data_IF_886395874436
#
_entry.id   IF_886395874436
#
_cell.length_a   1.000
_cell.length_b   1.000
_cell.length_c   1.000
_cell.angle_alpha   90.00
_cell.angle_beta   90.00
_cell.angle_gamma   90.00
#
_symmetry.space_group_name_H-M   'P 1'
#
loop_
_entity.id
_entity.type
_entity.pdbx_description
1 polymer ?
#
# COMPACT_ATOMS: atom_id res chain seq x y z
N UNK A 1 -10.00 8.03 -32.12
CA UNK A 1 -9.67 9.60 -32.38
C UNK A 1 -9.48 9.98 -31.04
N UNK A 2 -8.27 10.87 -31.95
CA UNK A 2 -7.06 11.41 -31.07
C UNK A 2 -7.48 11.93 -29.94
N UNK A 3 -6.12 12.22 -29.05
CA UNK A 3 -5.83 12.92 -28.33
C UNK A 3 -5.17 14.41 -28.70
N UNK A 4 -5.05 15.11 -28.30
CA UNK A 4 -4.03 16.97 -28.17
C UNK A 4 -3.18 16.37 -29.44
N UNK A 5 -2.45 17.39 -30.72
CA UNK A 5 -1.70 16.77 -31.36
C UNK A 5 0.02 16.60 -30.66
N UNK A 6 -0.32 17.02 -29.23
CA UNK A 6 1.07 16.60 -28.39
C UNK A 6 0.89 15.52 -27.67
N UNK A 7 -0.62 14.39 -27.68
CA UNK A 7 -0.45 13.08 -27.30
C UNK A 7 -0.93 12.93 -26.04
N UNK A 8 -1.50 14.19 -25.12
CA UNK A 8 -1.86 14.42 -23.97
C UNK A 8 -3.53 13.97 -23.64
N UNK A 9 -3.59 13.16 -22.81
CA UNK A 9 -5.55 12.68 -22.47
C UNK A 9 -6.19 14.13 -22.17
N UNK A 10 -6.87 13.79 -22.67
CA UNK A 10 -8.37 15.14 -21.76
C UNK A 10 -9.20 14.07 -21.26
N UNK A 11 -9.68 14.61 -19.53
CA UNK A 11 -10.14 13.86 -18.98
C UNK A 11 -11.15 13.02 -19.28
N UNK A 12 -12.06 13.30 -19.93
CA UNK A 12 -13.21 11.98 -20.58
C UNK A 12 -12.72 10.93 -21.19
N UNK A 13 -11.11 10.66 -21.94
CA UNK A 13 -10.53 9.88 -22.38
C UNK A 13 -10.11 9.07 -21.17
N UNK A 14 -9.14 9.77 -20.26
CA UNK A 14 -8.75 8.95 -19.07
C UNK A 14 -9.72 7.43 -18.89
N UNK A 15 -9.15 6.32 -19.02
CA UNK A 15 -9.33 5.00 -18.50
C UNK A 15 -8.88 4.16 -17.38
N UNK A 16 -7.69 4.75 -17.13
CA UNK A 16 -6.79 3.87 -16.48
C UNK A 16 -6.21 5.11 -15.22
N UNK A 17 -6.29 4.99 -14.09
CA UNK A 17 -5.19 5.76 -13.18
C UNK A 17 -4.24 4.53 -12.45
N UNK A 18 -3.19 4.44 -12.42
CA UNK A 18 -1.86 4.18 -12.05
C UNK A 18 -1.37 5.09 -10.60
N UNK A 19 -0.74 4.17 -9.47
CA UNK A 19 -0.74 5.06 -8.60
C UNK A 19 0.52 4.60 -8.25
N UNK A 20 1.73 5.29 -8.07
CA UNK A 20 2.95 5.11 -7.76
C UNK A 20 3.26 4.50 -6.17
N UNK A 21 4.25 3.40 -5.37
CA UNK A 21 4.30 3.27 -4.14
C UNK A 21 5.09 4.18 -3.93
N UNK A 22 5.40 4.52 -2.54
CA UNK A 22 6.39 5.13 -1.81
C UNK A 22 6.32 5.53 -0.35
N UNK A 23 5.28 4.49 0.42
CA UNK A 23 5.17 5.03 1.70
C UNK A 23 4.15 6.07 2.35
N UNK A 24 5.30 6.91 2.83
CA UNK A 24 4.21 8.35 3.49
C UNK A 24 4.75 9.15 2.54
N UNK A 25 5.27 9.17 1.51
CA UNK A 25 5.02 10.02 -0.26
C UNK A 25 3.76 10.27 -0.72
N UNK A 26 3.09 8.95 -0.50
CA UNK A 26 1.56 8.60 -0.69
C UNK A 26 0.55 9.52 0.15
N UNK A 27 0.70 10.27 1.26
CA UNK A 27 -0.15 11.37 0.81
C UNK A 27 0.18 13.21 -0.17
N UNK A 28 0.85 12.67 -0.76
CA UNK A 28 0.74 13.52 -2.17
C UNK A 28 -0.52 13.15 -2.78
N UNK A 29 -0.74 12.06 -3.27
CA UNK A 29 -2.15 11.70 -3.43
C UNK A 29 -3.48 12.30 -3.51
N UNK A 30 -3.36 12.49 -2.11
CA UNK A 30 -4.66 13.51 -1.93
C UNK A 30 -4.88 14.63 -2.38
N UNK A 31 -3.82 15.59 -3.07
CA UNK A 31 -3.75 16.69 -3.57
C UNK A 31 -4.21 16.07 -4.86
N UNK A 32 -3.55 14.90 -5.66
CA UNK A 32 -3.59 14.50 -6.66
C UNK A 32 -5.36 13.99 -7.13
N UNK A 33 -5.77 13.36 -6.41
CA UNK A 33 -7.31 12.99 -6.25
C UNK A 33 -8.07 14.01 -6.13
N UNK A 34 -7.95 15.30 -5.38
CA UNK A 34 -8.70 16.75 -5.50
C UNK A 34 -8.66 17.03 -6.70
N UNK A 35 -7.55 17.32 -7.79
CA UNK A 35 -7.21 17.74 -8.94
C UNK A 35 -7.74 16.89 -9.66
N UNK A 36 -8.47 15.49 -10.39
CA UNK A 36 -8.84 14.47 -10.95
C UNK A 36 -10.68 14.29 -10.83
N UNK A 37 -10.61 14.90 -9.54
CA UNK A 37 -12.38 15.18 -9.19
C UNK A 37 -12.66 16.66 -9.93
N UNK A 38 -11.76 17.66 -9.55
CA UNK A 38 -11.96 19.05 -10.46
C UNK A 38 -12.07 18.95 -11.60
N UNK A 39 -11.51 17.97 -12.50
CA UNK A 39 -10.90 18.03 -13.64
C UNK A 39 -11.92 16.93 -14.24
N UNK A 40 -12.72 16.25 -13.47
CA UNK A 40 -14.42 15.67 -13.72
C UNK A 40 -12.96 14.38 -14.59
N UNK A 41 -12.02 13.98 -14.40
CA UNK A 41 -11.72 12.46 -14.19
C UNK A 41 -12.11 11.74 -13.72
N UNK A 42 -12.43 11.70 -12.14
CA UNK A 42 -13.20 10.99 -10.94
C UNK A 42 -14.69 12.06 -10.72
N UNK A 43 -15.15 11.14 -10.96
CA UNK A 43 -17.04 11.24 -11.11
C UNK A 43 -17.53 10.21 -9.93
N UNK A 44 -18.41 10.85 -9.06
CA UNK A 44 -19.11 9.86 -8.20
C UNK A 44 -20.42 9.56 -8.27
N UNK A 45 -21.08 8.44 -8.69
CA UNK A 45 -22.72 8.24 -8.72
C UNK A 45 -23.03 7.31 -7.81
N UNK A 46 -24.02 7.25 -6.81
CA UNK A 46 -24.37 5.81 -6.05
C UNK A 46 -23.60 4.83 -5.67
N UNK A 47 -22.20 5.48 -4.75
CA UNK A 47 -21.07 5.02 -4.26
C UNK A 47 -20.36 4.58 -5.33
N UNK A 48 -20.00 4.45 -6.81
CA UNK A 48 -19.12 4.48 -7.87
C UNK A 48 -18.69 5.44 -8.51
N UNK A 49 -17.55 4.90 -8.93
CA UNK A 49 -17.02 5.92 -9.85
C UNK A 49 -18.02 5.90 -11.42
N UNK A 50 -18.47 7.23 -11.70
CA UNK A 50 -19.94 7.35 -12.86
C UNK A 50 -18.74 8.13 -13.96
N UNK A 51 -17.66 8.13 -14.39
CA UNK A 51 -16.59 9.12 -14.94
C UNK A 51 -16.57 7.44 -16.41
N UNK A 52 -15.42 7.98 -17.26
CA UNK A 52 -15.00 6.93 -18.08
C UNK A 52 -13.89 6.35 -17.41
N UNK A 53 -13.57 6.02 -16.11
CA UNK A 53 -12.52 5.45 -15.64
C UNK A 53 -12.90 3.96 -15.67
N UNK A 54 -12.08 3.20 -15.53
CA UNK A 54 -12.38 1.35 -15.94
C UNK A 54 -11.89 0.80 -15.10
N UNK A 55 -10.79 0.89 -14.24
CA UNK A 55 -9.26 0.56 -14.13
C UNK A 55 -8.57 1.20 -13.28
N UNK A 56 -8.28 0.74 -11.73
CA UNK A 56 -7.19 1.60 -10.54
C UNK A 56 -6.19 0.66 -10.38
N UNK A 57 -4.94 1.26 -10.75
CA UNK A 57 -4.12 -0.15 -10.13
C UNK A 57 -3.25 0.86 -8.90
N UNK A 58 -2.25 0.04 -8.08
CA UNK A 58 -1.72 0.60 -7.45
C UNK A 58 -0.59 -0.42 -6.60
N UNK A 59 1.04 0.14 -6.40
CA UNK A 59 1.84 -0.23 -5.71
C UNK A 59 2.05 0.49 -3.90
N UNK A 60 2.34 -0.22 -3.02
CA UNK A 60 2.47 0.29 -1.78
C UNK A 60 1.40 1.07 -1.40
N UNK A 61 1.71 2.72 -0.89
CA UNK A 61 0.74 3.33 -0.59
C UNK A 61 -0.03 4.11 -2.04
N UNK A 62 0.21 3.19 -3.08
CA UNK A 62 -0.61 3.59 -4.45
C UNK A 62 -1.41 2.88 -4.44
N UNK A 63 -0.96 1.57 -4.04
CA UNK A 63 -2.65 0.36 -3.81
C UNK A 63 -3.39 0.79 -2.78
N UNK A 64 -3.41 1.34 -1.29
CA UNK A 64 -4.05 2.33 -0.57
C UNK A 64 -5.34 2.92 -1.20
N UNK A 65 -4.59 3.86 -1.78
CA UNK A 65 -5.24 5.22 -2.77
C UNK A 65 -6.53 4.42 -4.09
N UNK A 66 -5.50 3.17 -4.55
CA UNK A 66 -6.08 2.60 -5.32
C UNK A 66 -7.54 1.53 -4.81
N UNK A 67 -7.14 1.40 -3.65
CA UNK A 67 -8.11 0.18 -2.78
C UNK A 67 -9.66 1.07 -2.76
N UNK A 68 -9.48 2.36 -1.80
CA UNK A 68 -10.53 3.43 -1.87
C UNK A 68 -10.98 3.79 -2.88
N UNK A 69 -10.60 4.40 -3.88
CA UNK A 69 -11.05 4.95 -5.17
C UNK A 69 -12.20 3.88 -5.83
N UNK A 70 -11.08 2.96 -6.06
CA UNK A 70 -12.24 1.48 -6.47
C UNK A 70 -13.62 1.45 -5.75
N UNK A 71 -13.11 1.59 -4.77
CA UNK A 71 -14.33 1.27 -3.41
C UNK A 71 -15.18 2.51 -2.98
N UNK A 72 -14.90 3.63 -3.80
CA UNK A 72 -16.22 4.94 -4.38
C UNK A 72 -16.00 5.96 -3.34
N UNK A 73 -14.45 5.62 -2.71
CA UNK A 73 -14.66 6.54 -1.87
C UNK A 73 -13.88 7.85 -2.65
N UNK A 74 -14.36 9.17 -2.28
CA UNK A 74 -14.13 10.95 -2.97
C UNK A 74 -12.94 11.34 -2.27
N UNK A 75 -12.42 12.40 -2.54
CA UNK A 75 -11.32 13.45 -2.16
C UNK A 75 -11.69 13.14 -0.42
N UNK A 76 -12.85 13.70 -0.50
CA UNK A 76 -13.42 14.57 1.30
C UNK A 76 -13.71 13.11 2.07
N UNK A 77 -13.63 12.17 1.67
CA UNK A 77 -13.79 10.53 2.35
C UNK A 77 -12.42 10.74 2.73
N UNK A 78 -11.08 10.30 1.46
CA UNK A 78 -10.13 9.76 1.42
C UNK A 78 -9.15 10.68 2.73
N UNK A 79 -9.69 12.32 2.57
CA UNK A 79 -9.45 13.33 3.88
C UNK A 79 -9.42 12.74 4.74
N UNK A 80 -10.78 12.58 5.11
CA UNK A 80 -11.01 12.35 6.22
C UNK A 80 -10.93 10.96 7.09
N UNK A 81 -10.96 9.87 6.35
CA UNK A 81 -10.55 8.29 6.95
C UNK A 81 -9.66 7.69 6.80
N UNK A 82 -8.89 8.66 5.83
CA UNK A 82 -7.49 7.87 5.69
C UNK A 82 -6.67 9.28 6.07
N UNK A 83 -5.75 9.78 5.82
CA UNK A 83 -4.97 10.91 5.82
C UNK A 83 -5.05 12.09 6.90
N UNK A 84 -6.09 12.29 7.70
CA UNK A 84 -6.82 12.99 9.01
C UNK A 84 -6.52 11.94 10.13
N UNK A 85 -7.02 10.33 9.53
CA UNK A 85 -6.19 9.25 10.54
C UNK A 85 -5.16 9.19 11.14
N UNK A 86 -4.57 9.41 12.43
CA UNK A 86 -3.12 8.94 13.00
C UNK A 86 -2.94 7.57 12.22
N UNK A 87 -2.37 7.69 11.55
CA UNK A 87 -1.58 6.13 10.81
C UNK A 87 -0.96 5.55 11.55
N UNK A 88 -0.07 6.24 12.42
CA UNK A 88 0.54 5.42 14.05
C UNK A 88 -0.13 4.46 14.97
N UNK A 89 -1.39 4.86 14.53
CA UNK A 89 -3.07 4.08 15.14
C UNK A 89 -2.78 2.77 14.39
N UNK A 90 -1.92 2.12 13.33
CA UNK A 90 -2.07 0.95 12.85
C UNK A 90 -0.76 0.12 12.89
N UNK A 91 -0.04 0.91 13.89
CA UNK A 91 1.06 -0.01 14.18
C UNK A 91 0.40 -0.33 15.28
N UNK A 92 0.67 -2.05 15.29
CA UNK A 92 -0.36 -2.71 16.09
C UNK A 92 1.33 -2.83 17.50
N UNK A 93 0.57 -3.33 18.49
CA UNK A 93 1.81 -3.91 20.02
C UNK A 93 1.82 -5.50 19.16
N UNK A 94 3.35 -5.38 19.71
CA UNK A 94 4.01 -6.63 19.16
C UNK A 94 3.97 -7.59 19.50
N UNK A 95 3.03 -9.11 18.90
CA UNK A 95 2.35 -9.91 19.04
C UNK A 95 3.17 -11.02 18.55
N UNK A 96 3.72 -11.70 19.16
CA UNK A 96 4.78 -12.60 18.52
C UNK A 96 4.11 -13.59 17.68
N UNK A 97 4.18 -14.42 16.29
CA UNK A 97 3.10 -15.49 15.50
C UNK A 97 2.35 -15.04 14.95
N UNK A 98 1.73 -13.64 15.07
CA UNK A 98 0.51 -13.25 14.75
C UNK A 98 0.99 -12.66 12.64
N UNK A 99 0.67 -13.67 12.39
CA UNK A 99 1.18 -13.03 10.74
C UNK A 99 -0.16 -13.44 9.79
N UNK A 100 -0.24 -12.17 9.12
CA UNK A 100 -1.50 -12.96 8.37
C UNK A 100 -1.13 -13.56 7.47
N UNK A 101 -2.51 -14.71 7.47
CA UNK A 101 -2.66 -15.57 6.76
C UNK A 101 -4.12 -15.18 5.97
N UNK A 102 -3.81 -15.24 4.66
CA UNK A 102 -4.31 -15.15 3.25
C UNK A 102 -5.91 -16.21 3.32
N UNK A 103 -6.96 -15.38 3.31
CA UNK A 103 -8.34 -16.39 3.02
C UNK A 103 -9.36 -15.51 3.75
N UNK A 104 -11.13 -16.27 3.47
CA UNK A 104 -12.13 -15.32 3.73
C UNK A 104 -12.49 -15.49 5.23
N UNK A 105 -11.62 -15.72 5.89
CA UNK A 105 -12.38 -16.35 7.42
C UNK A 105 -10.85 -15.66 8.33
N UNK A 106 -11.22 -15.50 9.40
CA UNK A 106 -10.42 -14.45 10.58
C UNK A 106 -8.81 -15.23 10.40
N UNK A 107 -8.08 -14.56 10.63
CA UNK A 107 -6.70 -14.62 10.85
C UNK A 107 -6.47 -15.57 12.03
N UNK A 108 -6.21 -16.53 11.70
CA UNK A 108 -6.18 -17.69 12.89
C UNK A 108 -4.19 -17.35 12.83
N UNK A 109 -3.93 -16.13 13.98
CA UNK A 109 -2.64 -16.38 14.58
C UNK A 109 -1.87 -17.99 14.31
N UNK A 110 -0.90 -17.96 13.97
CA UNK A 110 -0.22 -19.81 14.15
C UNK A 110 0.15 -20.07 15.75
N UNK A 111 -1.00 -20.28 16.49
CA UNK A 111 -0.78 -20.69 17.84
C UNK A 111 -0.09 -19.89 18.66
N UNK A 112 -0.80 -19.60 19.78
CA UNK A 112 -0.10 -19.61 21.21
C UNK A 112 1.14 -20.77 21.63
N UNK A 113 1.91 -20.52 21.16
CA UNK A 113 2.95 -21.04 22.05
C UNK A 113 3.00 -20.23 23.08
N UNK A 114 3.02 -19.93 24.37
CA UNK A 114 2.89 -20.03 25.53
C UNK A 114 4.09 -19.02 25.50
N UNK A 115 4.97 -18.23 24.94
CA UNK A 115 5.98 -17.67 25.17
C UNK A 115 6.58 -16.54 26.21
N UNK A 116 5.51 -16.60 26.83
CA UNK A 116 5.46 -15.91 28.36
C UNK A 116 5.79 -16.94 29.08
N UNK A 117 5.71 -18.14 29.33
CA UNK A 117 6.16 -19.10 30.24
C UNK A 117 7.50 -19.70 29.91
N UNK A 118 8.11 -19.45 28.76
CA UNK A 118 9.19 -19.40 28.47
C UNK A 118 10.08 -18.45 28.80
N UNK A 119 9.88 -17.42 28.62
CA UNK A 119 10.35 -15.50 29.07
C UNK A 119 11.31 -15.57 30.29
N UNK A 120 11.09 -16.57 31.46
CA UNK A 120 12.34 -17.22 32.33
C UNK A 120 13.42 -17.33 32.02
N UNK A 121 13.63 -18.47 30.95
CA UNK A 121 14.77 -19.10 30.08
C UNK A 121 15.25 -18.51 29.20
N UNK A 122 14.70 -16.84 28.63
CA UNK A 122 15.75 -15.78 27.99
C UNK A 122 17.21 -15.48 28.65
N UNK A 123 16.98 -15.32 29.96
CA UNK A 123 18.32 -15.53 30.44
C UNK A 123 19.52 -16.33 30.47
N UNK A 124 19.50 -17.50 30.02
CA UNK A 124 20.12 -18.07 29.24
C UNK A 124 20.23 -18.24 28.02
N UNK A 125 19.83 -17.89 27.35
CA UNK A 125 19.54 -17.38 26.05
C UNK A 125 20.35 -15.69 25.90
N UNK A 126 20.39 -14.63 26.71
CA UNK A 126 21.33 -13.25 26.82
C UNK A 126 22.63 -13.48 26.42
N UNK A 127 23.50 -14.67 27.26
CA UNK A 127 24.43 -14.69 26.80
C UNK A 127 25.25 -15.68 25.07
N UNK A 128 23.59 -15.87 24.59
CA UNK A 128 23.77 -16.49 23.24
C UNK A 128 23.69 -15.72 22.20
N UNK A 129 22.91 -14.48 22.29
CA UNK A 129 22.58 -13.31 22.37
C UNK A 129 24.14 -11.98 22.57
N UNK A 130 25.17 -12.99 23.36
CA UNK A 130 26.38 -12.26 23.67
C UNK A 130 27.96 -12.66 22.29
N UNK A 131 27.74 -13.89 21.54
CA UNK A 131 28.36 -13.20 20.02
C UNK A 131 27.96 -12.17 19.42
N UNK A 132 28.11 -11.24 20.75
CA UNK A 132 28.11 -9.60 20.27
C UNK A 132 28.53 -8.79 19.11
N UNK A 133 27.85 -8.05 18.45
CA UNK A 133 28.39 -7.00 17.37
C UNK A 133 27.50 -6.63 16.87
N UNK A 134 27.38 -7.36 15.85
CA UNK A 134 26.73 -6.89 14.50
C UNK A 134 25.39 -6.80 14.38
N UNK A 135 24.73 -8.49 14.48
CA UNK A 135 23.28 -8.17 14.15
C UNK A 135 22.54 -7.83 15.75
N UNK A 136 22.82 -7.65 17.04
CA UNK A 136 22.31 -6.67 17.76
C UNK A 136 22.54 -5.47 17.21
N UNK A 137 23.51 -4.80 16.45
CA UNK A 137 23.53 -3.67 16.18
C UNK A 137 22.48 -3.26 14.96
N UNK A 138 22.67 -4.08 13.85
CA UNK A 138 21.51 -4.06 13.25
C UNK A 138 20.08 -3.62 13.52
N UNK A 139 19.79 -5.07 14.35
CA UNK A 139 18.26 -4.83 15.20
C UNK A 139 18.11 -3.52 15.54
N UNK A 140 19.15 -3.07 16.70
CA UNK A 140 19.02 -1.89 17.22
C UNK A 140 18.76 -0.27 16.38
N UNK A 141 19.22 -0.82 15.49
CA UNK A 141 19.57 0.24 13.89
C UNK A 141 17.79 0.11 13.52
N UNK A 142 17.28 -0.60 13.04
CA UNK A 142 16.62 -0.57 12.82
C UNK A 142 15.12 -0.23 13.65
N UNK A 143 15.05 -0.52 14.86
CA UNK A 143 14.22 -0.01 16.34
C UNK A 143 14.72 1.54 16.41
N UNK A 144 16.31 1.89 16.37
CA UNK A 144 15.75 3.60 16.47
C UNK A 144 15.38 4.22 15.08
N UNK A 145 15.84 3.73 13.73
CA UNK A 145 14.80 3.71 12.61
C UNK A 145 13.09 4.19 13.25
N UNK A 146 12.73 3.09 13.72
CA UNK A 146 11.02 3.26 13.87
C UNK A 146 10.56 3.95 15.07
N UNK A 147 11.52 4.39 15.82
CA UNK A 147 11.23 5.22 16.85
C UNK A 147 11.44 6.77 16.54
N UNK A 148 12.75 7.00 15.46
CA UNK A 148 12.98 8.19 14.84
C UNK A 148 11.86 8.84 13.83
N UNK A 149 11.28 7.81 13.19
CA UNK A 149 10.49 8.19 11.95
C UNK A 149 9.24 8.27 12.64
N UNK A 150 8.42 6.96 13.44
CA UNK A 150 7.19 6.99 13.92
C UNK A 150 7.48 8.37 14.64
N UNK A 151 7.06 9.39 14.69
CA UNK A 151 5.95 10.57 15.89
C UNK A 151 5.35 9.56 17.21
N UNK A 152 5.62 8.40 16.95
CA UNK A 152 4.81 7.66 18.14
C UNK A 152 4.29 8.54 19.87
N UNK A 153 4.05 9.88 19.58
CA UNK A 153 3.23 10.19 20.62
C UNK A 153 2.16 9.56 20.97
N UNK A 154 2.13 8.51 21.82
CA UNK A 154 1.35 7.95 22.67
C UNK A 154 0.16 6.69 21.91
N UNK A 155 0.89 6.16 21.49
CA UNK A 155 -0.81 4.73 22.51
C UNK A 155 -0.22 3.44 22.02
N UNK A 156 0.57 3.19 20.83
CA UNK A 156 0.19 1.54 20.23
C UNK A 156 1.98 1.10 20.60
N UNK A 157 2.96 2.15 20.64
CA UNK A 157 4.30 1.47 20.37
C UNK A 157 4.82 1.71 22.02
N UNK A 158 5.03 1.41 23.00
CA UNK A 158 5.80 1.22 23.85
C UNK A 158 7.13 0.54 24.35
N UNK A 159 8.15 1.73 24.36
CA UNK A 159 9.61 1.63 24.36
C UNK A 159 9.92 0.01 25.48
N UNK A 160 9.01 -0.16 26.32
CA UNK A 160 8.79 -1.22 27.25
C UNK A 160 8.85 -2.52 26.57
N UNK A 161 8.45 -2.35 25.83
CA UNK A 161 7.92 -3.63 25.03
C UNK A 161 9.10 -3.94 23.78
N UNK A 162 10.50 -3.23 23.53
CA UNK A 162 11.11 -3.16 22.71
C UNK A 162 12.03 -4.74 22.24
N UNK A 163 11.80 -5.44 23.77
CA UNK A 163 12.34 -7.04 23.46
C UNK A 163 11.14 -7.84 22.54
N UNK A 164 10.49 -7.34 23.31
CA UNK A 164 8.88 -7.92 22.24
C UNK A 164 8.83 -7.73 20.63
N UNK A 165 8.95 -7.10 20.06
CA UNK A 165 9.59 -5.60 18.70
C UNK A 165 10.32 -6.79 18.28
N UNK A 166 11.55 -6.66 18.71
CA UNK A 166 12.84 -7.78 18.11
C UNK A 166 12.49 -8.97 17.80
N UNK A 167 11.72 -9.65 18.86
CA UNK A 167 11.76 -10.71 18.62
C UNK A 167 10.48 -10.95 17.29
N UNK A 168 9.68 -10.51 17.38
CA UNK A 168 8.88 -10.22 15.90
C UNK A 168 9.25 -10.35 15.28
N UNK A 169 10.32 -9.33 14.53
CA UNK A 169 11.61 -8.77 13.77
C UNK A 169 12.29 -10.21 13.43
N UNK A 170 12.80 -10.97 14.41
CA UNK A 170 13.20 -12.46 14.30
C UNK A 170 12.56 -13.06 13.99
N UNK A 171 11.29 -14.01 14.28
CA UNK A 171 10.76 -14.92 13.94
C UNK A 171 9.52 -14.59 13.19
N UNK A 172 9.17 -13.33 12.89
CA UNK A 172 8.05 -13.11 11.64
C UNK A 172 8.59 -12.37 10.86
N UNK A 173 9.65 -11.48 10.57
CA UNK A 173 10.63 -10.58 9.72
C UNK A 173 10.07 -9.65 10.03
N UNK A 174 9.19 -9.28 10.50
CA UNK A 174 8.40 -7.86 10.51
C UNK A 174 8.03 -7.66 12.00
N UNK A 175 8.28 -5.99 12.40
CA UNK A 175 8.00 -5.55 13.71
C UNK A 175 6.35 -5.82 13.78
N UNK A 176 5.62 -5.01 13.09
CA UNK A 176 3.85 -4.61 12.97
C UNK A 176 2.89 -6.25 12.39
N UNK A 177 2.17 -6.86 12.92
CA UNK A 177 1.70 -7.60 12.55
C UNK A 177 0.53 -6.84 11.25
N UNK A 178 0.11 -5.68 11.26
CA UNK A 178 -0.58 -4.49 10.65
C UNK A 178 -1.55 -5.39 10.47
N UNK A 179 -2.61 -5.95 11.44
CA UNK A 179 -3.68 -6.82 11.53
C UNK A 179 -4.82 -5.64 11.77
N UNK A 180 -4.28 -4.55 12.56
CA UNK A 180 -5.41 -3.13 12.33
C UNK A 180 -5.58 -2.58 11.13
N UNK A 181 -4.86 -2.65 10.62
CA UNK A 181 -4.59 -1.55 9.01
C UNK A 181 -5.55 -2.36 7.97
N UNK A 182 -5.11 -3.93 7.86
CA UNK A 182 -5.95 -5.08 7.47
C UNK A 182 -8.14 -5.10 7.71
N UNK A 183 -8.14 -5.27 9.04
CA UNK A 183 -9.31 -5.01 9.39
C UNK A 183 -9.64 -3.62 8.67
N UNK A 184 -9.04 -2.64 8.77
CA UNK A 184 -9.78 -1.35 8.43
C UNK A 184 -10.16 -1.18 6.70
N UNK A 185 -8.59 -1.55 5.87
CA UNK A 185 -8.93 -1.89 4.90
C UNK A 185 -10.25 -3.12 4.21
N UNK A 186 -10.57 -4.10 5.36
CA UNK A 186 -12.19 -4.66 4.84
C UNK A 186 -13.21 -4.11 5.25
N UNK A 187 -13.28 -3.21 6.61
CA UNK A 187 -14.22 -2.72 6.89
C UNK A 187 -14.35 -1.45 5.37
N UNK A 188 -13.68 -0.92 5.46
CA UNK A 188 -13.60 0.15 4.34
C UNK A 188 -14.37 -0.27 2.92
N UNK A 189 -14.01 -1.01 2.66
CA UNK A 189 -14.31 -1.58 1.29
C UNK A 189 -15.64 -2.02 1.64
N UNK A 190 -16.06 -2.77 2.98
CA UNK A 190 -17.67 -2.98 3.17
C UNK A 190 -18.75 -1.89 3.13
N UNK A 191 -18.15 -0.67 3.80
CA UNK A 191 -18.72 0.22 3.54
C UNK A 191 -19.07 0.94 2.73
N UNK A 192 -18.06 0.59 1.52
CA UNK A 192 -18.38 1.13 -0.01
C UNK A 192 -19.29 0.61 -0.14
N UNK A 193 -19.57 -1.13 -0.39
CA UNK A 193 -20.47 -1.55 -1.20
C UNK A 193 -21.72 -1.45 -0.33
N UNK A 194 -21.83 -1.16 1.37
CA UNK A 194 -22.75 -0.93 1.57
C UNK A 194 -24.02 0.43 1.29
N UNK A 195 -23.01 1.30 0.49
CA UNK A 195 -23.55 2.16 0.25
C UNK A 195 -24.35 2.31 -1.32
N UNK A 196 -23.85 0.93 -2.22
CA UNK A 196 -24.69 0.57 -3.31
C UNK A 196 -25.61 -0.71 -3.01
N UNK A 197 -25.48 -1.16 -1.93
CA UNK A 197 -26.29 -2.44 -1.63
C UNK A 197 -26.75 -2.51 -0.33
N UNK A 198 -28.81 -1.80 0.12
CA UNK A 198 -28.67 -1.86 1.28
C UNK A 198 -28.54 -3.15 2.28
N UNK A 199 -28.84 -4.27 1.60
CA UNK A 199 -28.85 -5.71 2.25
C UNK A 199 -27.58 -5.47 3.26
N UNK A 200 -26.54 -4.95 2.70
CA UNK A 200 -25.32 -4.67 3.30
C UNK A 200 -25.37 -3.89 4.61
N UNK A 201 -25.45 -2.75 4.12
CA UNK A 201 -25.87 -1.24 5.49
C UNK A 201 -26.82 -1.88 6.52
N UNK A 202 -27.61 -3.02 6.24
CA UNK A 202 -28.87 -3.50 7.37
C UNK A 202 -27.99 -4.73 7.83
N UNK A 203 -26.77 -5.03 7.49
CA UNK A 203 -25.84 -6.15 8.23
C UNK A 203 -24.39 -5.64 8.76
N UNK A 204 -23.88 -4.47 8.86
CA UNK A 204 -22.45 -3.91 8.18
C UNK A 204 -22.05 -4.13 9.84
N UNK A 205 -22.51 -4.58 10.88
CA UNK A 205 -21.56 -4.46 12.04
C UNK A 205 -21.59 -6.14 11.92
N UNK A 206 -22.09 -7.16 11.35
CA UNK A 206 -22.24 -8.59 11.21
C UNK A 206 -20.99 -8.68 10.20
N UNK A 207 -21.29 -8.44 9.23
CA UNK A 207 -20.37 -8.37 7.89
C UNK A 207 -19.05 -7.49 7.87
N UNK A 208 -19.28 -6.65 8.48
CA UNK A 208 -17.68 -6.04 8.32
C UNK A 208 -16.75 -6.68 9.60
N UNK A 209 -17.10 -7.46 10.15
CA UNK A 209 -16.60 -8.46 10.91
C UNK A 209 -16.24 -9.79 10.47
N UNK A 210 -16.74 -10.48 9.45
CA UNK A 210 -16.68 -11.30 9.68
C UNK A 210 -16.38 -12.03 7.43
N UNK A 211 -16.82 -11.16 7.02
CA UNK A 211 -16.93 -10.61 5.26
C UNK A 211 -15.73 -10.70 4.79
N UNK A 212 -15.18 -11.20 4.20
CA UNK A 212 -13.74 -10.75 3.22
C UNK A 212 -14.39 -10.54 2.22
N UNK A 213 -14.10 -9.57 1.16
CA UNK A 213 -14.24 -9.08 0.04
C UNK A 213 -13.73 -9.69 -1.23
N UNK A 214 -13.38 -10.37 -2.20
CA UNK A 214 -12.55 -10.84 -2.91
C UNK A 214 -12.53 -9.99 -3.99
N UNK A 215 -11.60 -10.02 -4.98
CA UNK A 215 -11.72 -9.20 -6.01
C UNK A 215 -12.88 -9.40 -7.24
N UNK A 216 -13.00 -10.42 -7.60
CA UNK A 216 -14.07 -11.06 -8.19
C UNK A 216 -15.37 -10.03 -7.82
N UNK A 217 -16.11 -9.96 -6.32
CA UNK A 217 -17.03 -9.61 -5.76
C UNK A 217 -16.73 -7.67 -5.98
N UNK A 218 -15.69 -7.80 -5.65
CA UNK A 218 -15.21 -6.09 -5.82
C UNK A 218 -15.61 -5.49 -7.28
N UNK A 219 -15.23 -6.19 -7.89
CA UNK A 219 -15.09 -5.44 -9.14
C UNK A 219 -17.19 -5.81 -9.59
N UNK A 220 -17.70 -6.79 -9.36
CA UNK A 220 -18.75 -7.07 -9.31
C UNK A 220 -19.80 -6.18 -8.97
N UNK A 221 -19.46 -5.58 -7.63
CA UNK A 221 -19.78 -4.26 -7.07
C UNK A 221 -19.49 -3.25 -7.63
N UNK A 222 -18.23 -2.72 -8.19
CA UNK A 222 -17.74 -1.21 -7.86
C UNK A 222 -17.77 -1.10 -9.66
N UNK A 223 -17.57 -1.90 -10.16
CA UNK A 223 -17.54 -2.21 -11.93
C UNK A 223 -16.06 -1.95 -12.24
N UNK A 224 -14.80 -1.68 -11.46
CA UNK A 224 -13.75 -0.88 -11.39
C UNK A 224 -12.52 -2.29 -11.82
N UNK A 225 -11.93 -2.23 -12.46
CA UNK A 225 -10.98 -3.37 -12.83
C UNK A 225 -9.48 -2.68 -11.66
N UNK A 226 -9.79 -3.84 -10.40
CA UNK A 226 -8.67 -3.44 -9.22
C UNK A 226 -7.40 -3.95 -9.51
N UNK A 227 -6.00 -4.05 -9.97
CA UNK A 227 -4.87 -4.06 -9.83
C UNK A 227 -3.83 -4.10 -9.07
N UNK A 228 -3.27 -4.56 -8.00
CA UNK A 228 -2.25 -4.39 -7.11
C UNK A 228 -1.01 -4.86 -7.48
N UNK A 229 0.31 -4.53 -7.17
CA UNK A 229 1.37 -5.29 -7.43
C UNK A 229 1.73 -5.81 -5.89
N UNK A 230 2.61 -7.13 -6.13
CA UNK A 230 2.96 -7.74 -4.73
C UNK A 230 3.88 -8.42 -5.05
N UNK A 231 5.13 -9.01 -4.38
CA UNK A 231 6.21 -10.03 -4.35
C UNK A 231 6.36 -11.17 -3.49
N UNK A 232 6.50 -12.41 -4.03
CA UNK A 232 6.13 -13.55 -3.54
C UNK A 232 7.79 -13.57 -3.73
N UNK A 233 7.78 -13.99 -2.16
CA UNK A 233 9.02 -14.54 -2.20
C UNK A 233 9.80 -15.54 -1.72
N UNK A 234 8.83 -16.71 -2.45
CA UNK A 234 9.18 -18.11 -2.78
C UNK A 234 9.73 -18.51 -4.21
N UNK A 235 8.77 -17.43 -5.03
CA UNK A 235 9.42 -17.62 -6.52
C UNK A 235 10.14 -16.49 -7.10
N UNK A 236 10.34 -15.41 -5.96
CA UNK A 236 11.33 -14.66 -6.40
C UNK A 236 10.66 -13.32 -7.45
N UNK A 237 9.37 -13.34 -7.58
CA UNK A 237 8.73 -12.64 -8.77
C UNK A 237 7.81 -11.90 -8.28
N UNK A 238 7.49 -10.52 -8.96
CA UNK A 238 6.49 -9.71 -8.72
C UNK A 238 5.47 -9.98 -9.72
N UNK A 239 3.70 -10.08 -8.81
CA UNK A 239 2.72 -10.46 -9.12
C UNK A 239 1.86 -9.48 -9.36
N UNK A 240 0.96 -9.02 -10.50
CA UNK A 240 -0.17 -8.33 -10.37
C UNK A 240 -1.33 -9.27 -9.64
N UNK A 241 -1.79 -8.40 -8.88
CA UNK A 241 -3.28 -9.29 -8.17
C UNK A 241 -4.46 -8.27 -8.01
N UNK A 242 -5.29 -9.48 -9.27
CA UNK A 242 -6.69 -8.92 -9.86
C UNK A 242 -7.45 -9.67 -9.77
N UNK A 243 -8.91 -9.42 -10.56
CA UNK A 243 -9.96 -9.96 -10.94
C UNK A 243 -9.31 -11.47 -11.48
N UNK A 244 -8.40 -11.04 -12.57
CA UNK A 244 -8.09 -12.18 -13.54
C UNK A 244 -7.27 -12.93 -13.31
N UNK A 245 -6.56 -12.94 -12.15
CA UNK A 245 -5.22 -13.35 -11.64
C UNK A 245 -5.57 -14.07 -10.37
N UNK A 246 -6.32 -13.13 -9.52
CA UNK A 246 -6.08 -13.46 -7.95
C UNK A 246 -7.88 -13.61 -7.81
N UNK A 247 -8.87 -13.96 -8.45
CA UNK A 247 -9.98 -13.46 -8.07
C UNK A 247 -10.78 -13.84 -6.75
N UNK A 248 -10.17 -14.81 -6.24
CA UNK A 248 -10.80 -15.68 -5.17
C UNK A 248 -9.85 -14.61 -3.85
N UNK A 249 -9.00 -13.76 -4.09
CA UNK A 249 -7.98 -13.57 -3.12
C UNK A 249 -8.80 -12.01 -2.48
N UNK A 250 -9.22 -12.09 -1.20
CA UNK A 250 -9.90 -10.77 -0.42
C UNK A 250 -9.00 -9.50 -0.79
N UNK A 251 -9.62 -8.59 -1.12
CA UNK A 251 -9.21 -7.30 -1.55
C UNK A 251 -7.92 -6.26 -0.75
N UNK A 252 -8.69 -6.54 0.25
CA UNK A 252 -7.91 -5.74 1.76
C UNK A 252 -6.69 -6.93 1.96
N UNK A 253 -7.16 -8.02 1.86
CA UNK A 253 -5.58 -8.79 1.96
C UNK A 253 -4.33 -8.74 1.26
N UNK A 254 -5.05 -8.49 -0.45
CA UNK A 254 -4.01 -7.80 -1.28
C UNK A 254 -3.60 -6.26 -1.07
N UNK A 255 -4.34 -5.64 -0.41
CA UNK A 255 -3.79 -4.39 -0.52
C UNK A 255 -2.71 -4.55 0.69
N UNK A 256 -3.03 -5.63 1.64
CA UNK A 256 -1.72 -5.74 2.84
C UNK A 256 -0.69 -6.25 2.68
N UNK A 257 -0.59 -7.04 1.16
CA UNK A 257 0.34 -7.76 0.86
C UNK A 257 1.14 -6.88 -0.09
N UNK A 258 0.24 -5.86 -0.15
CA UNK A 258 1.10 -4.98 -1.19
C UNK A 258 1.86 -3.73 -0.18
N UNK A 259 1.38 -3.66 0.43
CA UNK A 259 1.87 -2.59 1.35
C UNK A 259 2.54 -3.27 2.61
N UNK A 260 3.18 -4.34 2.74
CA UNK A 260 4.02 -5.30 3.55
C UNK A 260 5.52 -4.86 3.43
N UNK A 261 5.66 -3.80 3.51
CA UNK A 261 7.45 -2.87 3.68
C UNK A 261 8.27 -4.27 4.67
N UNK A 262 9.12 -4.52 3.86
CA UNK A 262 10.12 -5.42 4.93
C UNK A 262 10.94 -4.44 6.37
N UNK A 263 10.69 -5.66 7.17
CA UNK A 263 11.37 -5.08 8.45
C UNK A 263 9.97 -4.02 9.34
N UNK A 264 9.32 -3.57 8.90
CA UNK A 264 8.23 -2.48 9.73
C UNK A 264 6.94 -3.80 9.58
N UNK A 265 6.45 -4.50 8.29
CA UNK A 265 5.33 -5.23 8.65
C UNK A 265 5.84 -6.34 8.08
N UNK A 266 5.04 -7.38 8.89
CA UNK A 266 5.63 -9.29 8.70
C UNK A 266 4.61 -9.04 7.33
N UNK A 267 5.18 -10.15 6.69
CA UNK A 267 5.25 -10.57 5.47
C UNK A 267 3.22 -11.02 5.56
N UNK A 268 2.32 -11.29 4.17
CA UNK A 268 1.83 -11.98 4.46
C UNK A 268 1.69 -13.52 3.84
N UNK A 269 1.02 -14.40 4.31
CA UNK A 269 1.29 -15.89 4.39
C UNK A 269 0.08 -16.56 3.17
N UNK A 270 0.27 -17.29 2.13
CA UNK A 270 -0.40 -17.70 1.71
C UNK A 270 0.05 -19.31 1.38
N UNK A 271 -0.32 -20.48 1.80
CA UNK A 271 -0.62 -21.58 2.33
C UNK A 271 -2.06 -22.55 2.55
N UNK A 272 -1.46 -23.68 2.90
CA UNK A 272 -2.86 -25.00 2.50
C UNK A 272 -4.42 -24.41 3.10
N UNK A 273 -3.90 -23.73 4.11
CA UNK A 273 -5.16 -22.96 4.56
C UNK A 273 -5.63 -22.12 4.13
N UNK A 274 -5.17 -21.35 3.47
CA UNK A 274 -5.57 -20.54 2.65
C UNK A 274 -6.70 -21.14 1.30
N UNK A 275 -5.64 -22.00 0.90
CA UNK A 275 -6.60 -22.83 -0.23
C UNK A 275 -8.15 -23.37 0.42
N UNK A 276 -7.63 -23.92 1.26
CA UNK A 276 -9.25 -24.75 2.30
C UNK A 276 -9.72 -23.69 2.91
N UNK A 277 -9.60 -22.30 2.77
CA UNK A 277 -10.53 -20.80 3.33
C UNK A 277 -11.31 -20.42 2.25
N UNK A 278 -10.88 -20.70 1.02
CA UNK A 278 -11.35 -19.29 0.29
C UNK A 278 -10.58 -19.81 -1.05
N UNK A 279 -10.49 -21.08 -1.84
CA UNK A 279 -10.20 -21.43 -2.70
C UNK A 279 -9.12 -20.33 -3.71
N UNK A 280 -8.22 -20.20 -2.97
CA UNK A 280 -6.90 -19.42 -3.20
C UNK A 280 -6.34 -20.32 -3.83
N UNK A 281 -5.50 -20.15 -5.10
CA UNK A 281 -4.52 -21.07 -5.76
C UNK A 281 -3.83 -21.53 -5.14
N UNK A 282 -3.11 -22.78 -5.45
CA UNK A 282 -1.71 -23.39 -4.50
C UNK A 282 -0.62 -22.55 -4.83
N UNK A 283 -0.10 -22.15 -6.71
CA UNK A 283 0.67 -21.77 -6.94
C UNK A 283 0.70 -20.57 -6.42
N UNK A 284 0.00 -19.35 -5.39
CA UNK A 284 0.32 -18.58 -4.56
C UNK A 284 1.31 -18.51 -3.32
N UNK A 285 1.33 -20.08 -3.23
CA UNK A 285 1.36 -20.57 -1.89
C UNK A 285 2.97 -19.67 -1.88
N UNK A 286 3.13 -19.07 -0.39
CA UNK A 286 4.65 -17.96 -0.30
C UNK A 286 4.32 -17.14 0.73
N UNK A 287 5.83 -16.26 0.79
CA UNK A 287 5.51 -14.98 1.79
C UNK A 287 5.51 -13.75 1.15
N UNK A 288 4.09 -12.92 1.03
CA UNK A 288 4.24 -11.97 -0.05
C UNK A 288 4.68 -10.57 1.10
N UNK A 289 5.24 -10.32 0.42
CA UNK A 289 6.00 -8.46 0.32
C UNK A 289 5.35 -6.97 -0.66
N UNK A 290 5.24 -6.10 0.13
CA UNK A 290 5.23 -4.76 -0.44
C UNK A 290 5.91 -5.18 -1.98
N UNK A 291 5.19 -4.98 -2.82
CA UNK A 291 5.17 -4.55 -4.63
C UNK A 291 6.47 -3.92 -4.78
N UNK A 292 6.42 -2.31 -4.29
CA UNK A 292 7.50 -1.61 -4.37
C UNK A 292 9.07 -1.54 -4.38
N UNK A 293 8.66 -3.08 -3.77
CA UNK A 293 10.23 -3.16 -3.78
C UNK A 293 11.14 -3.94 -4.88
N UNK A 294 10.01 -4.34 -5.86
CA UNK A 294 10.24 -4.63 -7.78
C UNK A 294 10.07 -3.91 -8.70
N UNK A 295 9.30 -3.54 -8.53
CA UNK A 295 7.86 -2.13 -9.46
C UNK A 295 6.80 -1.37 -8.29
N UNK A 296 7.45 -0.52 -8.48
CA UNK A 296 6.68 0.66 -7.81
C UNK A 296 6.10 1.42 -9.28
N UNK A 297 5.99 1.59 -10.37
CA UNK A 297 5.12 2.39 -11.18
C UNK A 297 4.35 1.22 -12.11
N UNK A 298 3.33 1.04 -11.51
CA UNK A 298 1.80 0.22 -12.18
C UNK A 298 1.47 0.66 -13.67
N UNK A 299 2.08 1.30 -14.36
CA UNK A 299 1.45 1.99 -15.92
C UNK A 299 1.34 1.21 -16.39
N UNK A 300 1.98 -0.09 -16.69
CA UNK A 300 1.66 -1.32 -18.09
C UNK A 300 0.82 -1.77 -17.31
N UNK A 301 0.47 -2.19 -15.74
CA UNK A 301 -0.15 -2.80 -15.47
C UNK A 301 -2.03 -2.92 -16.51
N UNK A 302 -2.28 -2.24 -17.37
CA UNK A 302 -3.72 -2.17 -18.45
C UNK A 302 -2.89 -2.34 -19.35
N UNK A 303 -2.06 -1.69 -20.00
CA UNK A 303 -1.37 -2.00 -21.08
C UNK A 303 -1.87 -1.01 -21.99
N UNK A 304 -2.44 0.76 -21.91
CA UNK A 304 -3.06 0.84 -22.09
C UNK A 304 -3.08 3.01 -22.71
N UNK A 305 -2.83 3.50 -23.73
CA UNK A 305 -2.33 4.63 -24.20
C UNK A 305 -3.24 5.93 -23.14
N UNK A 306 -4.74 5.03 -22.89
CA UNK A 306 -5.49 5.58 -21.88
C UNK A 306 -5.31 5.87 -20.81
N UNK A 307 -3.87 5.50 -20.13
CA UNK A 307 -3.43 5.17 -18.49
C UNK A 307 -3.13 6.64 -18.31
N UNK A 308 -3.64 7.07 -16.78
CA UNK A 308 -2.48 7.94 -16.35
C UNK A 308 -1.83 7.69 -15.37
N UNK A 309 -0.38 7.72 -15.20
CA UNK A 309 0.48 6.87 -13.82
C UNK A 309 0.69 8.48 -13.40
N UNK A 310 0.53 8.03 -11.49
CA UNK A 310 0.49 9.47 -10.45
C UNK A 310 1.92 9.29 -10.01
N UNK A 311 3.07 9.76 -10.82
CA UNK A 311 4.81 9.51 -9.89
C UNK A 311 4.65 10.29 -8.73
N UNK A 312 5.08 9.68 -7.88
CA UNK A 312 5.68 10.20 -6.51
C UNK A 312 7.04 11.20 -6.97
N UNK A 313 7.89 11.88 -7.19
CA UNK A 313 8.89 12.59 -7.64
C UNK A 313 9.78 12.03 -7.19
N UNK A 314 11.25 12.16 -7.89
CA UNK A 314 12.42 12.01 -7.81
C UNK A 314 12.90 12.87 -6.56
N UNK A 315 13.72 12.39 -5.20
CA UNK A 315 14.03 12.72 -4.88
C UNK A 315 16.00 12.67 -5.45
N UNK A 316 16.67 13.84 -5.97
CA UNK A 316 18.20 13.28 -5.61
C UNK A 316 18.38 13.55 -3.93
N UNK A 317 18.27 12.63 -3.25
CA UNK A 317 19.03 12.98 -1.52
C UNK A 317 20.72 12.77 -2.51
N UNK A 318 20.88 13.55 -2.06
CA UNK A 318 22.51 13.45 -1.76
C UNK A 318 22.87 12.20 -0.73
N UNK A 319 22.94 11.06 -1.18
CA UNK A 319 22.60 9.61 -0.35
C UNK A 319 24.47 9.93 0.56
N UNK A 320 24.39 10.39 1.97
CA UNK A 320 25.30 10.23 2.49
C UNK A 320 25.09 8.94 3.64
N UNK A 321 25.70 7.92 3.55
CA UNK A 321 25.56 6.65 4.35
C UNK A 321 26.31 7.04 5.65
N UNK A 322 25.77 7.46 6.82
CA UNK A 322 25.63 7.75 7.72
C UNK A 322 25.85 6.43 8.70
N UNK A 323 25.03 5.95 8.34
CA UNK A 323 24.42 4.58 9.14
C UNK A 323 24.00 2.95 8.28
N UNK A 324 24.05 2.26 9.07
CA UNK A 324 23.50 1.00 7.95
C UNK A 324 21.60 1.22 7.47
N UNK A 325 21.56 2.44 8.42
CA UNK A 325 20.01 2.45 8.23
C UNK A 325 19.66 3.25 6.79
N UNK A 326 20.66 4.21 6.77
CA UNK A 326 20.73 4.68 5.44
C UNK A 326 20.76 3.73 4.19
N UNK A 327 21.47 3.43 4.43
CA UNK A 327 22.16 2.18 3.17
C UNK A 327 20.52 1.04 2.88
N UNK A 328 20.22 0.71 4.32
CA UNK A 328 18.75 0.20 3.65
C UNK A 328 17.54 0.66 2.98
N UNK A 329 17.30 1.92 3.58
CA UNK A 329 16.87 3.17 3.22
C UNK A 329 17.19 3.19 1.48
N UNK A 330 18.36 3.46 1.57
CA UNK A 330 18.76 3.85 -0.05
C UNK A 330 18.38 2.26 -1.04
N UNK A 331 18.93 0.72 -0.15
CA UNK A 331 18.73 -0.08 -1.30
C UNK A 331 17.30 -0.42 -1.80
N UNK A 332 16.29 -0.30 -0.48
CA UNK A 332 14.76 -0.27 -0.97
C UNK A 332 14.78 0.83 -1.86
N UNK A 333 14.65 1.54 -1.73
CA UNK A 333 14.02 2.88 -2.41
C UNK A 333 15.09 2.79 -3.85
N UNK A 334 16.09 2.22 -4.48
CA UNK A 334 16.74 1.45 -5.11
C UNK A 334 15.81 0.73 -6.17
N UNK A 335 15.22 -0.34 -5.00
CA UNK A 335 14.63 -1.46 -5.68
C UNK A 335 13.27 -1.15 -6.09
N UNK A 336 12.39 0.38 -5.10
CA UNK A 336 11.51 0.95 -6.04
C UNK A 336 12.05 1.62 -7.07
N UNK A 337 12.49 2.56 -7.08
CA UNK A 337 13.16 2.66 -8.79
C UNK A 337 13.02 1.66 -9.51
N UNK A 338 13.41 0.54 -9.38
CA UNK A 338 12.50 -0.23 -10.43
C UNK A 338 14.57 -1.08 -11.33
N UNK A 339 14.88 -0.74 -10.12
CA UNK A 339 16.71 -1.03 -10.29
C UNK A 339 17.11 -2.56 -10.28
N UNK A 340 16.23 -3.06 -8.79
CA UNK A 340 16.62 -4.25 -8.28
C UNK A 340 15.91 -5.48 -9.12
N UNK A 341 14.96 -5.35 -10.15
CA UNK A 341 14.63 -6.40 -10.87
C UNK A 341 12.79 -6.41 -11.28
N UNK A 342 12.50 -6.34 -12.33
CA UNK A 342 12.01 -7.03 -12.88
C UNK A 342 12.23 -6.54 -14.64
N UNK A 343 12.74 -7.20 -15.31
CA UNK A 343 12.77 -7.37 -16.83
C UNK A 343 11.33 -7.78 -17.64
N UNK A 344 10.43 -7.50 -16.80
CA UNK A 344 9.04 -8.35 -17.56
C UNK A 344 7.83 -7.19 -17.49
N UNK A 345 8.14 -5.76 -17.49
CA UNK A 345 7.19 -4.27 -17.59
C UNK A 345 7.82 -3.70 -18.72
N UNK A 346 7.30 -3.94 -20.17
CA UNK A 346 7.61 -2.91 -21.29
C UNK A 346 8.44 -2.07 -21.10
N UNK A 347 9.27 -2.00 -21.58
CA UNK A 347 10.27 -0.42 -21.50
C UNK A 347 8.98 0.50 -22.41
N UNK A 348 8.85 1.61 -21.05
CA UNK A 348 8.63 2.57 -21.95
C UNK A 348 8.89 3.63 -22.85
N UNK A 349 7.58 4.02 -23.68
CA UNK A 349 8.92 5.14 -25.00
C UNK A 349 9.06 6.52 -24.28
N UNK A 350 9.55 7.14 -24.75
CA UNK A 350 10.19 8.24 -23.75
C UNK A 350 8.52 9.31 -23.78
N UNK A 351 7.82 9.00 -25.00
CA UNK A 351 6.43 9.79 -25.52
C UNK A 351 5.37 9.09 -24.60
N UNK A 352 5.10 7.46 -23.93
CA UNK A 352 4.73 7.33 -23.10
C UNK A 352 4.52 7.95 -21.64
N UNK A 353 6.38 8.25 -21.44
CA UNK A 353 6.49 8.92 -19.80
C UNK A 353 5.64 10.20 -19.91
N UNK A 354 6.08 11.18 -21.13
CA UNK A 354 5.96 12.47 -21.19
C UNK A 354 3.81 12.55 -20.87
N UNK A 355 3.14 11.82 -21.61
CA UNK A 355 2.27 11.65 -21.86
C UNK A 355 1.08 11.39 -20.68
N UNK A 356 1.73 10.50 -20.26
CA UNK A 356 0.81 9.63 -19.40
C UNK A 356 1.12 9.91 -17.99
N UNK A 357 2.57 10.35 -17.57
CA UNK A 357 3.07 10.33 -16.13
C UNK A 357 2.62 11.83 -15.78
N UNK A 358 2.22 12.19 -14.79
CA UNK A 358 2.23 13.39 -14.01
C UNK A 358 3.08 12.46 -12.57
N UNK A 359 3.94 14.05 -12.51
CA UNK A 359 4.94 13.73 -11.26
C UNK A 359 4.63 14.83 -10.42
N UNK A 360 4.26 13.99 -8.71
CA UNK A 360 3.57 14.86 -8.35
C UNK A 360 5.01 15.43 -7.17
N UNK A 361 4.76 16.54 -6.60
CA UNK A 361 5.32 17.19 -5.76
C UNK A 361 5.08 16.47 -4.36
N UNK A 362 6.49 16.02 -3.42
CA UNK A 362 6.37 15.48 -2.36
C UNK A 362 6.90 15.95 -1.05
N UNK A 363 7.20 17.25 -1.31
CA UNK A 363 7.98 18.29 -0.22
C UNK A 363 7.48 18.18 1.12
N UNK A 364 8.44 17.94 1.81
CA UNK A 364 8.16 17.77 3.68
C UNK A 364 7.54 16.38 3.92
N UNK A 365 7.44 15.25 2.68
CA UNK A 365 7.68 13.84 2.92
C UNK A 365 8.46 13.17 3.04
N UNK A 366 8.22 11.43 3.24
CA UNK A 366 9.40 10.77 3.42
C UNK A 366 8.86 8.85 3.31
N UNK A 367 9.53 8.19 2.74
CA UNK A 367 9.40 7.03 2.92
C UNK A 367 8.55 6.54 4.47
N UNK A 368 8.61 6.95 5.60
CA UNK A 368 8.45 6.52 6.68
C UNK A 368 7.41 7.46 7.00
N UNK A 369 7.63 9.39 6.79
CA UNK A 369 6.63 9.86 7.51
C UNK A 369 4.93 9.81 6.78
N UNK A 370 4.36 8.74 7.87
CA UNK A 370 2.98 8.86 7.40
C UNK A 370 1.62 9.38 7.37
N UNK A 371 2.51 10.67 8.65
CA UNK A 371 1.79 11.39 9.09
C UNK A 371 2.35 12.86 9.01
N UNK A 372 1.38 14.06 8.46
CA UNK A 372 1.80 15.12 7.84
C UNK A 372 1.24 16.41 8.66
N UNK A 373 2.04 17.17 9.29
CA UNK A 373 1.40 18.03 9.86
C UNK A 373 0.25 18.94 8.94
N UNK A 374 -0.92 19.34 9.54
CA UNK A 374 -1.88 19.97 8.89
C UNK A 374 -1.23 21.11 7.34
N UNK A 375 -0.23 22.32 7.96
CA UNK A 375 -0.11 22.89 7.24
C UNK A 375 0.53 22.46 6.24
N UNK A 376 1.44 21.45 5.97
CA UNK A 376 2.34 20.63 5.30
C UNK A 376 1.30 20.17 4.28
N UNK A 377 0.06 19.36 4.75
CA UNK A 377 -0.49 18.08 4.12
C UNK A 377 -1.37 19.40 2.86
N UNK A 378 -1.89 20.55 3.84
CA UNK A 378 -2.75 21.00 3.10
C UNK A 378 -2.15 22.24 1.61
N UNK A 379 -0.60 22.44 1.92
CA UNK A 379 -0.23 22.94 0.91
C UNK A 379 0.26 21.89 -0.36
N UNK A 380 0.28 20.39 0.45
CA UNK A 380 0.44 19.34 -0.72
C UNK A 380 -0.55 18.90 -1.44
N UNK A 381 -1.66 19.07 -0.60
CA UNK A 381 -3.25 19.25 -1.82
C UNK A 381 -3.27 19.95 -2.62
N UNK A 382 -2.76 21.69 -2.07
CA UNK A 382 -3.45 22.39 -2.90
C UNK A 382 -1.97 22.69 -4.70
N UNK A 383 -0.61 22.04 -4.54
CA UNK A 383 0.41 22.18 -5.32
C UNK A 383 -0.10 20.87 -6.43
N UNK A 384 -0.72 19.91 -5.80
CA UNK A 384 -0.82 19.02 -6.52
C UNK A 384 -1.72 18.60 -6.92
N UNK A 385 -3.48 19.11 -6.60
CA UNK A 385 -4.15 19.59 -7.53
C UNK A 385 -3.68 21.24 -8.48
N UNK A 386 -3.26 21.89 -8.54
CA UNK A 386 -2.85 22.58 -9.68
C UNK A 386 -1.56 22.06 -10.69
N UNK A 387 -1.05 20.77 -10.32
CA UNK A 387 -0.60 19.95 -11.04
C UNK A 387 -1.30 18.95 -11.83
N UNK A 388 -2.34 18.78 -11.51
CA UNK A 388 -3.30 17.98 -12.17
C UNK A 388 -4.35 18.67 -13.50
N UNK A 389 -4.39 20.24 -12.70
CA UNK A 389 -4.93 20.96 -13.49
C UNK A 389 -4.08 21.26 -14.35
N UNK A 390 -2.69 21.58 -14.51
CA UNK A 390 -1.55 21.95 -15.68
C UNK A 390 -1.78 21.51 -16.76
N UNK A 391 -1.50 20.13 -16.18
CA UNK A 391 -1.64 18.34 -17.25
C UNK A 391 -2.45 18.70 -17.70
N UNK A 392 -3.71 18.82 -17.80
CA UNK A 392 -5.05 18.69 -18.22
C UNK A 392 -5.32 20.15 -19.34
N UNK A 393 -4.87 21.32 -18.29
CA UNK A 393 -4.63 22.60 -19.17
C UNK A 393 -3.25 22.94 -20.32
N UNK A 394 -2.70 21.89 -20.59
CA UNK A 394 -1.85 21.86 -21.70
C UNK A 394 -2.30 21.55 -23.08
N UNK A 395 -3.50 21.76 -23.25
CA UNK A 395 -4.79 21.44 -23.96
C UNK A 395 -4.65 22.61 -24.76
N UNK A 396 -4.24 24.03 -24.00
CA UNK A 396 -4.92 25.45 -24.34
C UNK A 396 -3.75 26.26 -24.56
N UNK A 397 -2.31 25.88 -25.26
CA UNK A 397 -1.22 26.43 -26.04
C UNK A 397 -1.50 25.84 -27.24
N UNK A 398 -2.60 27.23 -28.10
CA UNK A 398 -2.53 26.93 -29.15
C UNK A 398 -0.95 26.76 -30.07
#
# INVERSE_FOLDING_TARGET
MMGNEKGFLKPEEVKYLAFEGGGGKGNAFLGAVKGLEEEGVLKYKNGRISSSVKGIAGASAGAITALFLASGYSFESLRKDIFSVNFNDFFDPPVVGEIIVAGSGKSKSTGKTNTASKLNDLSKYLPLLSKKGIYDKIIMEVMKMLLSELDIKKKSFKLSDIKEYLICLQNDFGVFSGANIHSFFNQKVTEGIAKIDAKVEKNLNYLGKNKWWTFKEHYEYFKIDLKFTAVNMRTENLYVLSKDTTPNLPVATAARMSMSLPFIFKPVIINKQSEARGKINSKLNGLWLDGGLFNNTPLNLFNSDKTILLRLGERMENHQFDSLFDFIKTYLAMGAMGSAGSGQINEFTVRDYLTQVIELNIDGTSLLKFNLEKPVLDKLIKINSKRIKGYFSQQSIP
#
